data_IF_705255025539
#
_entry.id   IF_705255025539
#
_cell.length_a   1.000
_cell.length_b   1.000
_cell.length_c   1.000
_cell.angle_alpha   90.00
_cell.angle_beta   90.00
_cell.angle_gamma   90.00
#
_symmetry.space_group_name_H-M   'P 1'
#
loop_
_entity.id
_entity.type
_entity.pdbx_description
1 polymer ?
#
# COMPACT_ATOMS: atom_id res chain seq x y z
N UNK A 1 -5.45 -17.69 0.51
CA UNK A 1 -6.51 -17.39 1.22
C UNK A 1 -6.24 -18.44 2.65
N UNK A 2 -6.62 -20.00 2.42
CA UNK A 2 -6.71 -20.45 3.61
C UNK A 2 -5.23 -20.63 4.36
N UNK A 3 -4.38 -20.20 4.25
CA UNK A 3 -3.34 -19.87 5.34
C UNK A 3 -3.30 -18.62 5.99
N UNK A 4 -3.67 -17.50 5.40
CA UNK A 4 -4.35 -16.54 6.45
C UNK A 4 -5.52 -16.64 7.16
N UNK A 5 -6.68 -17.24 6.95
CA UNK A 5 -7.92 -17.28 7.00
C UNK A 5 -6.99 -18.36 8.72
N UNK A 6 -6.22 -19.39 8.46
CA UNK A 6 -5.74 -19.99 9.89
C UNK A 6 -4.88 -19.42 10.86
N UNK A 7 -4.10 -18.49 10.39
CA UNK A 7 -3.81 -17.99 10.80
C UNK A 7 -4.21 -16.42 11.52
N UNK A 8 -5.20 -16.07 10.82
CA UNK A 8 -6.03 -15.11 11.77
C UNK A 8 -6.48 -15.40 12.50
N UNK A 9 -7.58 -16.57 12.50
CA UNK A 9 -8.21 -17.81 13.64
C UNK A 9 -7.25 -18.01 14.97
N UNK A 10 -6.33 -18.23 14.34
CA UNK A 10 -5.39 -18.99 15.80
C UNK A 10 -4.44 -17.30 16.60
N UNK A 11 -4.64 -16.65 15.80
CA UNK A 11 -3.91 -15.02 16.26
C UNK A 11 -4.70 -14.35 17.35
N UNK A 12 -4.31 -14.66 18.83
CA UNK A 12 -5.26 -13.66 19.16
C UNK A 12 -5.26 -12.34 18.89
N UNK A 13 -6.06 -11.35 19.74
CA UNK A 13 -6.68 -9.84 19.18
C UNK A 13 -6.90 -9.53 20.48
N UNK A 14 -5.81 -9.00 20.99
CA UNK A 14 -6.40 -7.65 22.27
C UNK A 14 -6.11 -6.78 21.73
N UNK A 15 -7.15 -6.03 21.12
CA UNK A 15 -7.40 -4.61 20.78
C UNK A 15 -8.40 -3.77 21.11
N UNK A 16 -7.96 -2.78 22.10
CA UNK A 16 -9.04 -1.95 22.96
C UNK A 16 -10.27 -1.53 22.08
N UNK A 17 -11.69 -1.35 22.77
CA UNK A 17 -12.84 -0.63 21.95
C UNK A 17 -12.72 0.99 21.69
N UNK A 18 -11.71 1.49 22.42
CA UNK A 18 -11.27 2.64 22.60
C UNK A 18 -10.40 3.60 21.35
N UNK A 19 -9.46 2.70 20.88
CA UNK A 19 -8.63 2.51 19.77
C UNK A 19 -9.29 2.06 18.59
N UNK A 20 -10.22 1.80 18.76
CA UNK A 20 -11.09 1.30 17.16
C UNK A 20 -11.14 2.98 16.12
N UNK A 21 -11.37 3.05 14.87
CA UNK A 21 -11.73 3.63 14.06
C UNK A 21 -12.92 3.60 14.40
N UNK A 22 -14.19 3.49 14.82
CA UNK A 22 -15.37 4.03 14.96
C UNK A 22 -15.46 5.00 16.28
N UNK A 23 -14.76 4.58 17.31
CA UNK A 23 -14.55 6.04 18.36
C UNK A 23 -13.46 7.55 17.61
N UNK A 24 -13.63 7.31 16.54
CA UNK A 24 -13.44 8.84 15.57
C UNK A 24 -14.33 10.24 16.40
N UNK A 25 -14.92 10.33 17.14
CA UNK A 25 -15.40 11.21 17.87
C UNK A 25 -15.16 11.58 19.91
N UNK A 26 -14.13 10.12 19.89
CA UNK A 26 -13.58 10.27 21.26
C UNK A 26 -11.92 10.34 21.16
N UNK A 27 -11.40 11.23 22.24
CA UNK A 27 -10.17 10.51 22.55
C UNK A 27 -9.43 9.03 22.87
N UNK A 28 -8.56 8.78 22.09
CA UNK A 28 -7.64 9.41 21.69
C UNK A 28 -7.80 9.53 20.30
N UNK A 29 -8.54 8.77 19.70
CA UNK A 29 -8.95 8.55 18.37
C UNK A 29 -9.39 9.94 17.54
N UNK A 30 -9.96 10.76 18.38
CA UNK A 30 -10.44 12.22 17.72
C UNK A 30 -9.20 12.66 17.43
N UNK A 31 -9.41 13.27 15.79
CA UNK A 31 -8.21 14.16 15.76
C UNK A 31 -8.15 15.57 16.27
N UNK A 32 -6.60 16.25 16.64
CA UNK A 32 -6.54 17.69 17.01
C UNK A 32 -6.81 18.64 16.35
N UNK A 33 -7.09 18.75 14.76
CA UNK A 33 -7.28 19.54 14.22
C UNK A 33 -8.27 19.39 12.58
N UNK A 34 -8.67 20.15 12.23
CA UNK A 34 -9.43 20.05 11.21
C UNK A 34 -8.66 19.90 10.06
N UNK A 35 -7.30 19.84 9.91
CA UNK A 35 -6.73 19.41 8.25
C UNK A 35 -6.27 18.30 8.18
N UNK A 36 -5.80 18.20 7.06
CA UNK A 36 -6.02 16.80 6.55
C UNK A 36 -4.43 16.54 5.84
N UNK A 37 -3.95 15.39 6.42
CA UNK A 37 -2.66 14.79 5.92
C UNK A 37 -2.74 12.79 5.42
N UNK A 38 -1.84 13.18 4.13
CA UNK A 38 -1.57 11.17 3.92
C UNK A 38 -1.18 10.60 5.24
N UNK A 39 -1.26 9.13 4.92
CA UNK A 39 -1.12 7.76 5.84
C UNK A 39 0.60 7.87 5.32
N UNK A 40 0.82 8.80 4.50
CA UNK A 40 2.35 8.17 3.91
C UNK A 40 3.23 9.25 4.08
N UNK A 41 2.68 10.57 4.54
CA UNK A 41 2.89 11.81 5.04
C UNK A 41 3.55 11.67 6.58
N UNK A 42 2.91 10.48 7.31
CA UNK A 42 3.06 10.31 8.71
C UNK A 42 3.74 9.10 8.83
N UNK A 43 3.64 8.02 7.80
CA UNK A 43 4.31 6.65 7.95
C UNK A 43 5.87 6.27 7.26
N UNK A 44 5.64 7.52 6.52
CA UNK A 44 7.03 7.34 5.15
C UNK A 44 8.22 7.13 6.12
N UNK A 45 8.67 7.95 7.34
CA UNK A 45 9.83 7.55 8.31
C UNK A 45 10.92 8.10 7.78
N UNK A 46 10.85 9.19 6.93
CA UNK A 46 11.69 9.95 6.09
C UNK A 46 12.16 11.29 6.97
N UNK A 47 11.39 11.51 7.65
CA UNK A 47 12.29 12.69 8.82
C UNK A 47 11.64 12.53 10.19
N UNK A 48 12.45 12.52 10.58
CA UNK A 48 11.99 12.12 12.68
C UNK A 48 11.46 13.49 12.87
N UNK A 49 11.86 14.46 12.80
CA UNK A 49 11.15 15.82 13.05
C UNK A 49 9.69 16.14 12.44
N UNK A 50 9.51 15.80 11.26
CA UNK A 50 8.60 16.08 11.02
C UNK A 50 8.67 17.17 10.11
N UNK A 51 9.69 17.76 9.48
CA UNK A 51 9.79 18.82 9.07
C UNK A 51 9.64 19.03 7.26
N UNK A 52 9.15 17.86 7.03
CA UNK A 52 8.80 17.37 5.62
C UNK A 52 7.64 17.89 5.34
N UNK A 53 6.64 18.06 6.59
CA UNK A 53 5.12 18.53 6.66
C UNK A 53 5.23 20.10 6.66
N UNK A 54 5.88 20.54 7.10
CA UNK A 54 6.57 22.01 7.02
C UNK A 54 6.24 22.08 5.48
N UNK A 55 7.49 21.82 5.27
CA UNK A 55 7.73 22.20 3.68
C UNK A 55 6.97 22.11 2.73
N UNK A 56 5.85 20.57 2.92
CA UNK A 56 5.26 20.36 1.83
C UNK A 56 4.01 20.96 1.71
N UNK A 57 3.21 21.11 3.21
CA UNK A 57 1.96 21.79 3.34
C UNK A 57 2.25 23.35 3.85
N UNK A 58 3.19 23.77 4.47
CA UNK A 58 2.99 25.16 4.93
C UNK A 58 3.79 25.87 3.89
N UNK A 59 5.33 25.60 3.35
CA UNK A 59 6.11 26.42 2.32
C UNK A 59 5.84 26.01 0.92
N UNK A 60 4.35 25.10 0.72
CA UNK A 60 4.59 24.53 -0.75
C UNK A 60 5.59 23.65 -1.52
N UNK A 61 6.46 23.65 -0.47
CA UNK A 61 7.57 22.87 -1.71
C UNK A 61 7.22 22.06 -2.60
N UNK A 62 7.42 21.91 -3.60
CA UNK A 62 7.31 20.61 -4.76
C UNK A 62 8.53 19.48 -4.16
N UNK A 63 7.92 18.58 -3.66
CA UNK A 63 8.46 17.32 -3.41
C UNK A 63 9.59 16.83 -5.03
N UNK A 64 10.77 16.75 -5.08
CA UNK A 64 11.91 16.65 -5.79
C UNK A 64 11.37 14.73 -6.60
N UNK A 65 11.28 15.02 -8.05
CA UNK A 65 10.93 13.64 -8.29
C UNK A 65 12.16 12.58 -8.04
N UNK A 66 12.83 11.50 -7.42
CA UNK A 66 13.35 11.18 -7.50
C UNK A 66 13.66 9.87 -8.39
N UNK A 67 14.70 8.76 -8.66
CA UNK A 67 14.59 7.69 -9.85
C UNK A 67 13.95 6.72 -8.29
N UNK A 68 14.06 6.48 -7.86
CA UNK A 68 13.78 5.28 -6.30
C UNK A 68 11.87 5.37 -6.30
N UNK A 69 11.51 7.06 -6.18
CA UNK A 69 10.44 7.03 -5.95
C UNK A 69 9.23 6.62 -7.49
N UNK A 70 10.20 6.91 -8.74
CA UNK A 70 9.41 6.50 -10.21
C UNK A 70 9.72 5.34 -10.23
N UNK A 71 10.54 3.95 -9.97
CA UNK A 71 10.85 2.93 -9.75
C UNK A 71 9.79 2.53 -9.08
N UNK A 72 9.38 2.64 -7.60
CA UNK A 72 8.11 2.54 -6.61
C UNK A 72 6.76 2.38 -7.60
N UNK A 73 6.95 3.67 -7.92
CA UNK A 73 5.59 3.63 -8.61
C UNK A 73 5.06 3.02 -9.92
N UNK A 74 6.34 2.73 -10.54
CA UNK A 74 6.02 1.72 -11.77
C UNK A 74 5.85 0.17 -11.19
N UNK A 75 6.36 -0.14 -10.05
CA UNK A 75 6.34 -1.14 -9.49
C UNK A 75 4.32 -1.74 -8.90
N UNK A 76 4.38 -0.32 -8.36
CA UNK A 76 2.71 -0.51 -7.98
C UNK A 76 1.81 -0.22 -9.14
N UNK A 77 2.34 0.42 -10.03
CA UNK A 77 1.17 0.83 -11.18
C UNK A 77 1.39 -0.65 -12.31
N UNK A 78 1.89 -1.79 -12.47
CA UNK A 78 2.57 -2.62 -13.22
C UNK A 78 1.82 -3.89 -12.12
N UNK A 79 1.85 -3.96 -11.06
CA UNK A 79 1.19 -4.72 -10.07
C UNK A 79 -0.60 -4.42 -10.10
N UNK A 80 -0.91 -3.36 -9.96
CA UNK A 80 -2.41 -3.18 -9.79
C UNK A 80 -3.34 -3.28 -11.03
N UNK A 81 -2.56 -2.60 -12.33
CA UNK A 81 -2.90 -2.91 -13.95
C UNK A 81 -2.74 -4.71 -14.11
N UNK A 82 -1.76 -5.39 -14.11
CA UNK A 82 -1.96 -6.78 -14.03
C UNK A 82 -2.83 -7.29 -13.31
N UNK A 83 -3.17 -7.28 -11.69
CA UNK A 83 -3.96 -7.77 -10.95
C UNK A 83 -5.65 -7.53 -11.81
N UNK A 84 -5.69 -6.22 -12.18
CA UNK A 84 -7.26 -5.88 -12.56
C UNK A 84 -6.92 -6.56 -14.20
N UNK A 85 -6.07 -6.38 -15.15
CA UNK A 85 -6.06 -7.31 -16.56
C UNK A 85 -6.82 -8.87 -16.27
N UNK A 86 -6.16 -9.69 -15.20
CA UNK A 86 -6.22 -10.60 -14.93
C UNK A 86 -7.78 -10.81 -14.17
N UNK A 87 -8.20 -10.53 -13.53
CA UNK A 87 -9.81 -10.21 -13.62
C UNK A 87 -10.31 -10.15 -14.93
N UNK A 88 -10.59 -8.99 -15.42
CA UNK A 88 -11.29 -8.13 -16.58
C UNK A 88 -11.49 -9.80 -17.71
N UNK A 89 -9.70 -10.42 -17.80
CA UNK A 89 -9.75 -11.66 -18.65
C UNK A 89 -11.03 -13.24 -18.37
N UNK A 90 -10.64 -13.14 -16.96
CA UNK A 90 -11.54 -14.41 -16.50
C UNK A 90 -12.88 -13.91 -16.95
N UNK A 91 -13.20 -12.64 -16.22
CA UNK A 91 -15.17 -12.11 -16.40
C UNK A 91 -15.41 -12.00 -18.15
N UNK A 92 -14.11 -12.05 -18.77
CA UNK A 92 -14.40 -12.02 -20.01
C UNK A 92 -14.68 -13.76 -20.59
N UNK A 93 -14.31 -13.99 -19.99
CA UNK A 93 -14.92 -15.81 -20.13
C UNK A 93 -13.48 -16.20 -20.59
N UNK A 94 -12.51 -16.18 -19.95
CA UNK A 94 -11.24 -17.02 -20.48
C UNK A 94 -10.78 -17.52 -19.09
N UNK A 95 -10.77 -18.62 -18.81
CA UNK A 95 -11.07 -19.85 -18.16
C UNK A 95 -10.18 -20.24 -18.20
N UNK A 96 -8.89 -20.37 -18.78
CA UNK A 96 -7.66 -21.36 -19.13
C UNK A 96 -6.42 -20.33 -18.64
N UNK A 97 -5.54 -20.81 -17.81
CA UNK A 97 -4.00 -20.37 -17.51
C UNK A 97 -3.32 -19.74 -19.26
N UNK A 98 -3.36 -20.84 -19.92
CA UNK A 98 -2.50 -20.85 -21.01
C UNK A 98 -2.93 -19.81 -21.89
N UNK A 99 -4.22 -19.29 -22.17
CA UNK A 99 -4.91 -18.37 -22.52
C UNK A 99 -4.85 -17.23 -22.01
N UNK A 100 -5.17 -16.54 -20.51
CA UNK A 100 -4.71 -15.52 -20.10
C UNK A 100 -3.44 -15.39 -20.16
N UNK A 101 -2.08 -16.42 -20.27
CA UNK A 101 -0.93 -15.90 -20.47
C UNK A 101 -0.33 -14.92 -21.93
N UNK A 102 -1.34 -15.94 -22.65
CA UNK A 102 -1.05 -15.20 -24.40
C UNK A 102 -1.69 -13.70 -23.94
N UNK A 103 -3.09 -13.71 -23.55
CA UNK A 103 -3.82 -12.31 -23.77
C UNK A 103 -2.85 -11.57 -22.65
N UNK A 104 -2.28 -11.83 -21.77
CA UNK A 104 -1.10 -10.86 -20.71
C UNK A 104 -0.36 -10.41 -21.60
N UNK A 105 0.50 -11.01 -22.68
CA UNK A 105 1.36 -10.77 -23.40
C UNK A 105 0.95 -9.74 -24.47
N UNK A 106 0.12 -10.23 -24.88
CA UNK A 106 -0.64 -9.21 -26.11
C UNK A 106 -1.07 -7.60 -25.53
N UNK A 107 -1.35 -7.80 -24.12
CA UNK A 107 -1.77 -6.88 -23.73
C UNK A 107 -0.56 -6.12 -22.92
N UNK A 108 0.89 -6.67 -22.79
CA UNK A 108 1.60 -5.48 -22.48
C UNK A 108 1.94 -4.57 -23.12
N UNK A 109 1.63 -4.00 -24.66
CA UNK A 109 2.38 -3.02 -25.15
C UNK A 109 1.49 -1.72 -24.43
N UNK A 110 0.47 -2.24 -23.81
CA UNK A 110 -0.59 -1.17 -23.71
C UNK A 110 -0.48 -0.56 -22.28
N UNK A 111 0.27 -1.15 -21.33
CA UNK A 111 0.64 -1.18 -20.01
C UNK A 111 2.23 -0.35 -20.32
N UNK A 112 2.85 -0.66 -21.10
CA UNK A 112 3.84 0.01 -21.45
C UNK A 112 3.40 1.35 -22.03
N UNK A 113 2.54 1.91 -22.83
CA UNK A 113 2.44 2.81 -23.23
C UNK A 113 2.06 3.96 -21.93
N UNK A 114 1.57 3.35 -21.04
CA UNK A 114 0.65 4.03 -19.92
C UNK A 114 1.60 4.29 -19.01
N UNK A 115 2.73 3.75 -18.85
CA UNK A 115 4.22 3.78 -17.65
C UNK A 115 5.08 4.71 -18.26
N UNK A 116 4.88 5.18 -19.90
CA UNK A 116 5.80 5.72 -20.56
C UNK A 116 6.21 7.48 -19.71
N UNK A 117 4.94 7.95 -18.96
CA UNK A 117 5.43 8.94 -18.14
C UNK A 117 6.38 8.76 -17.08
N UNK A 118 7.53 7.75 -16.53
CA UNK A 118 8.03 7.51 -15.75
C UNK A 118 9.34 6.88 -16.76
N UNK A 119 9.38 8.11 -17.72
CA UNK A 119 10.61 7.44 -18.89
C UNK A 119 11.87 7.66 -18.60
N UNK A 120 11.43 8.90 -17.88
CA UNK A 120 13.04 9.33 -17.00
C UNK A 120 13.40 8.34 -15.78
N UNK A 121 12.92 7.07 -15.82
CA UNK A 121 13.99 6.49 -14.30
C UNK A 121 14.08 5.43 -15.31
N UNK A 122 15.49 5.01 -14.88
CA UNK A 122 16.39 3.99 -15.67
C UNK A 122 15.41 2.42 -15.43
N UNK A 123 15.53 2.17 -16.79
CA UNK A 123 15.18 0.88 -16.85
C UNK A 123 13.44 0.24 -16.63
N UNK A 124 12.88 1.46 -16.68
CA UNK A 124 11.22 1.28 -16.35
C UNK A 124 10.77 0.67 -17.41
N UNK A 125 10.80 0.44 -18.44
CA UNK A 125 10.42 -0.91 -19.07
C UNK A 125 10.27 -2.19 -18.83
N UNK A 126 11.91 -2.20 -18.91
CA UNK A 126 11.91 -3.63 -17.75
C UNK A 126 11.63 -4.38 -16.68
N UNK A 127 11.62 -2.98 -15.78
CA UNK A 127 10.85 -3.20 -14.41
C UNK A 127 9.41 -4.07 -14.68
N UNK A 128 8.76 -2.67 -15.60
CA UNK A 128 7.12 -3.12 -15.82
C UNK A 128 6.92 -4.59 -16.00
N UNK A 129 7.77 -4.89 -17.51
CA UNK A 129 7.63 -6.26 -18.09
C UNK A 129 8.03 -7.39 -17.01
N UNK A 130 8.79 -7.34 -16.05
CA UNK A 130 9.36 -7.95 -14.94
C UNK A 130 7.86 -8.54 -13.79
N UNK A 131 7.70 -7.31 -13.78
CA UNK A 131 6.30 -7.39 -12.52
C UNK A 131 4.76 -7.85 -13.54
N UNK A 132 4.78 -7.49 -14.30
CA UNK A 132 3.95 -8.33 -15.23
C UNK A 132 3.85 -9.57 -15.82
N UNK A 133 4.99 -9.84 -16.45
CA UNK A 133 5.35 -11.14 -16.37
C UNK A 133 4.87 -11.98 -15.23
N UNK A 134 5.30 -11.80 -14.06
CA UNK A 134 5.02 -12.33 -12.73
C UNK A 134 3.90 -12.66 -12.51
N UNK A 135 3.11 -11.64 -12.65
CA UNK A 135 1.61 -11.05 -12.52
C UNK A 135 1.05 -12.21 -13.07
N UNK A 136 1.36 -12.80 -14.59
CA UNK A 136 0.90 -13.37 -15.88
C UNK A 136 1.03 -14.85 -15.21
N UNK A 137 2.16 -15.82 -14.54
CA UNK A 137 2.90 -16.28 -14.48
C UNK A 137 2.12 -17.09 -13.02
N UNK A 138 2.08 -15.95 -12.03
CA UNK A 138 1.02 -16.67 -10.78
C UNK A 138 -0.21 -16.76 -11.45
N UNK A 139 -0.86 -15.92 -11.70
CA UNK A 139 -2.35 -16.15 -12.18
C UNK A 139 -2.54 -17.23 -13.22
N UNK A 140 -2.00 -17.24 -14.18
CA UNK A 140 -2.40 -18.42 -15.15
C UNK A 140 -2.22 -19.54 -14.29
N UNK A 141 -1.66 -19.98 -13.37
CA UNK A 141 -1.46 -21.07 -12.99
C UNK A 141 -2.29 -20.87 -11.65
N UNK A 142 -2.78 -20.33 -11.21
CA UNK A 142 -3.91 -20.10 -10.18
C UNK A 142 -5.14 -20.36 -10.48
N UNK A 143 -5.45 -19.88 -11.41
CA UNK A 143 -6.73 -19.87 -12.69
C UNK A 143 -7.33 -21.69 -12.67
N UNK A 144 -5.89 -22.28 -13.38
CA UNK A 144 -5.84 -23.63 -13.50
C UNK A 144 -6.07 -24.54 -12.75
N UNK A 145 -5.31 -23.99 -11.18
CA UNK A 145 -5.72 -24.88 -10.55
C UNK A 145 -7.31 -24.66 -9.56
N UNK A 146 -7.51 -23.46 -9.43
CA UNK A 146 -8.95 -23.44 -8.94
C UNK A 146 -10.25 -24.48 -10.12
N UNK A 147 -10.10 -24.15 -11.11
CA UNK A 147 -10.51 -24.68 -12.42
C UNK A 147 -10.68 -26.14 -12.64
N UNK A 148 -9.41 -26.86 -12.51
CA UNK A 148 -9.16 -28.01 -11.96
C UNK A 148 -9.59 -28.95 -10.62
N UNK A 149 -10.27 -27.91 -9.73
CA UNK A 149 -10.71 -28.32 -8.42
C UNK A 149 -12.31 -27.87 -8.35
N UNK A 150 -12.96 -27.12 -9.53
CA UNK A 150 -14.77 -26.78 -9.66
C UNK A 150 -14.61 -26.39 -10.45
N UNK A 151 -14.98 -27.31 -11.99
CA UNK A 151 -15.36 -26.92 -13.17
C UNK A 151 -16.53 -25.91 -13.36
N UNK A 152 -17.17 -26.14 -12.64
CA UNK A 152 -18.61 -25.52 -13.03
C UNK A 152 -19.03 -24.27 -12.18
N UNK A 153 -17.49 -23.41 -11.76
CA UNK A 153 -17.48 -21.98 -11.09
C UNK A 153 -18.47 -21.07 -11.90
N UNK A 154 -18.99 -20.10 -11.39
CA UNK A 154 -19.55 -18.96 -12.53
C UNK A 154 -18.00 -17.50 -12.41
N UNK A 155 -18.01 -17.54 -13.55
CA UNK A 155 -16.82 -16.02 -13.60
C UNK A 155 -16.51 -15.66 -12.25
N UNK A 156 -17.11 -14.95 -11.81
CA UNK A 156 -17.31 -13.85 -10.51
C UNK A 156 -16.78 -14.88 -9.13
N UNK A 157 -17.18 -16.17 -9.15
CA UNK A 157 -16.56 -17.04 -7.95
C UNK A 157 -15.46 -17.25 -8.49
N UNK A 158 -14.90 -17.81 -10.31
CA UNK A 158 -13.78 -18.10 -10.44
C UNK A 158 -12.64 -16.53 -10.26
N UNK A 159 -13.39 -15.88 -10.42
CA UNK A 159 -12.05 -14.54 -10.20
C UNK A 159 -11.67 -14.33 -8.08
N UNK A 160 -13.06 -14.04 -7.88
CA UNK A 160 -12.97 -14.41 -6.62
C UNK A 160 -12.16 -15.06 -5.75
N UNK A 161 -12.05 -16.12 -6.53
CA UNK A 161 -11.37 -17.59 -5.26
C UNK A 161 -9.35 -17.35 -5.97
N UNK A 162 -9.00 -16.88 -7.44
CA UNK A 162 -7.66 -16.59 -7.96
C UNK A 162 -7.47 -15.26 -7.27
N UNK A 163 -8.22 -14.15 -7.29
CA UNK A 163 -7.88 -12.62 -6.63
C UNK A 163 -8.72 -12.52 -5.87
N UNK A 164 -8.46 -13.08 -4.78
CA UNK A 164 -9.19 -12.66 -3.70
C UNK A 164 -9.29 -11.71 -2.61
N UNK A 165 -8.92 -10.33 -3.86
CA UNK A 165 -8.50 -9.20 -2.76
C UNK A 165 -8.92 -7.96 -4.32
N UNK A 166 -9.25 -7.32 -3.58
CA UNK A 166 -9.48 -5.65 -4.22
C UNK A 166 -7.45 -5.09 -4.47
N UNK A 167 -7.34 -4.00 -5.27
CA UNK A 167 -6.05 -3.66 -5.34
C UNK A 167 -6.29 -1.79 -5.59
N UNK A 168 -5.30 -1.23 -5.28
CA UNK A 168 -6.01 0.30 -5.05
C UNK A 168 -7.18 0.62 -4.38
N UNK A 169 -7.25 -0.24 -3.14
CA UNK A 169 -8.91 0.09 -2.49
C UNK A 169 -9.08 1.61 -1.80
N UNK A 170 -10.08 2.21 -2.65
CA UNK A 170 -10.26 3.81 -1.76
C UNK A 170 -10.73 3.68 -0.62
N UNK A 171 -10.21 4.29 0.33
CA UNK A 171 -10.71 4.49 1.61
C UNK A 171 -10.91 5.76 2.50
N UNK A 172 -11.91 6.17 2.50
CA UNK A 172 -12.23 7.91 3.33
C UNK A 172 -11.48 7.85 4.94
N UNK A 173 -10.50 8.50 4.80
CA UNK A 173 -9.91 8.38 6.03
C UNK A 173 -10.28 10.30 6.98
N UNK A 174 -11.23 10.82 6.30
CA UNK A 174 -11.64 12.39 6.84
C UNK A 174 -11.89 12.87 8.20
N UNK A 175 -12.75 11.64 8.73
CA UNK A 175 -12.67 11.51 10.04
C UNK A 175 -11.78 11.30 11.14
N UNK A 176 -10.73 11.20 10.16
CA UNK A 176 -9.58 10.84 11.75
C UNK A 176 -8.63 11.97 10.88
N UNK A 177 -8.60 12.63 10.44
CA UNK A 177 -7.70 14.11 10.14
C UNK A 177 -6.95 13.40 9.45
N UNK A 178 -7.54 12.53 8.36
CA UNK A 178 -6.33 11.96 7.14
C UNK A 178 -7.10 12.33 6.02
N UNK A 179 -6.25 12.44 4.33
CA UNK A 179 -7.18 12.37 3.63
C UNK A 179 -8.05 11.64 2.99
N UNK A 180 -9.65 12.35 2.33
CA UNK A 180 -10.44 11.70 1.98
C UNK A 180 -10.36 10.52 1.18
N UNK A 181 -9.03 10.60 0.01
CA UNK A 181 -8.37 9.91 -1.07
C UNK A 181 -7.50 8.89 -0.63
N UNK A 182 -7.59 7.89 0.43
CA UNK A 182 -6.42 7.11 0.80
C UNK A 182 -6.76 5.80 -0.56
N UNK A 183 -5.91 5.05 -1.02
CA UNK A 183 -5.68 3.98 -1.37
C UNK A 183 -4.59 2.99 -0.62
N UNK A 184 -5.56 2.32 -0.39
CA UNK A 184 -4.64 0.95 0.29
C UNK A 184 -4.25 0.04 -1.12
N UNK A 185 -3.05 -0.71 -1.03
CA UNK A 185 -2.47 -1.32 -2.09
C UNK A 185 -3.31 -2.55 -2.85
N UNK A 186 -3.26 -3.31 -1.39
CA UNK A 186 -4.52 -4.27 -1.77
C UNK A 186 -5.51 -3.70 0.12
N UNK A 187 -6.96 -4.89 -0.24
CA UNK A 187 -7.70 -5.30 0.32
C UNK A 187 -8.44 -6.41 0.23
N UNK A 188 -8.42 -7.21 0.86
CA UNK A 188 -8.89 -9.10 1.55
C UNK A 188 -10.37 -8.58 1.85
N UNK A 189 -11.29 -8.86 1.43
CA UNK A 189 -12.69 -8.96 2.49
C UNK A 189 -13.17 -9.80 2.94
N UNK A 190 -12.62 -10.75 2.73
CA UNK A 190 -13.38 -12.21 3.41
C UNK A 190 -12.80 -12.62 4.55
N UNK A 191 -11.45 -11.96 4.67
CA UNK A 191 -10.84 -12.41 5.85
C UNK A 191 -10.15 -10.64 6.17
N UNK A 192 -10.78 -9.55 6.94
CA UNK A 192 -10.86 -8.45 6.87
C UNK A 192 -9.13 -7.76 6.92
N UNK A 193 -8.29 -7.75 5.87
CA UNK A 193 -6.58 -7.36 5.90
C UNK A 193 -6.20 -6.52 5.15
N UNK A 194 -6.05 -5.85 5.57
CA UNK A 194 -5.17 -4.50 4.35
C UNK A 194 -3.58 -4.58 4.31
N UNK A 195 -3.41 -4.60 2.74
CA UNK A 195 -1.91 -4.71 2.40
C UNK A 195 -1.56 -3.70 1.86
N UNK A 196 -0.19 -3.85 2.33
CA UNK A 196 0.67 -2.19 1.91
C UNK A 196 2.06 -2.78 1.50
N UNK A 197 2.05 -2.45 0.10
CA UNK A 197 3.56 -2.73 -0.58
C UNK A 197 4.74 -1.70 -0.84
N UNK A 198 6.19 -2.41 -0.02
CA UNK A 198 7.04 -1.34 -0.48
C UNK A 198 7.88 -1.94 -0.87
N UNK A 199 8.90 -0.80 -1.85
CA UNK A 199 9.56 -1.97 -2.41
C UNK A 199 11.19 -1.11 -2.09
N UNK A 200 11.19 -0.85 -1.35
CA UNK A 200 12.52 -0.03 -0.26
C UNK A 200 12.94 -1.32 1.30
N UNK A 201 14.06 -0.74 1.64
CA UNK A 201 14.71 -1.83 2.75
C UNK A 201 13.27 -1.87 3.95
N UNK A 202 13.25 -2.95 4.79
CA UNK A 202 12.40 -2.90 5.29
C UNK A 202 12.71 -1.98 6.62
N UNK A 203 11.69 -1.19 7.41
CA UNK A 203 11.50 -0.26 7.89
C UNK A 203 10.56 -0.73 8.90
N UNK A 204 10.57 -0.38 10.57
CA UNK A 204 9.48 -0.92 11.37
C UNK A 204 8.30 0.00 11.35
N UNK A 205 8.91 1.51 11.09
CA UNK A 205 7.84 2.76 10.70
C UNK A 205 6.65 2.30 9.72
N UNK A 206 7.16 1.55 8.75
CA UNK A 206 5.94 0.80 7.60
C UNK A 206 5.00 0.20 8.50
N UNK A 207 4.98 -0.37 9.27
CA UNK A 207 4.01 -1.21 10.03
C UNK A 207 2.55 -0.56 10.38
N UNK A 208 3.08 1.40 10.34
CA UNK A 208 2.12 2.23 10.81
C UNK A 208 0.95 2.47 10.17
N UNK A 209 1.46 1.95 8.56
CA UNK A 209 0.55 2.91 7.24
C UNK A 209 -0.79 1.70 7.46
N UNK A 210 -0.56 0.23 7.77
CA UNK A 210 -1.15 -0.38 8.27
C UNK A 210 -2.56 -0.47 9.26
N UNK A 211 -1.79 0.20 10.12
CA UNK A 211 -3.08 1.11 11.53
C UNK A 211 -3.69 2.61 10.82
N UNK A 212 -2.73 2.51 9.91
CA UNK A 212 -3.67 4.43 9.49
C UNK A 212 -4.52 3.85 8.94
N UNK A 213 -4.49 2.79 7.66
CA UNK A 213 -5.70 2.20 7.02
C UNK A 213 -6.80 1.86 7.77
N UNK A 214 -6.50 0.73 8.70
CA UNK A 214 -6.86 0.17 9.46
C UNK A 214 -8.16 1.00 10.05
N UNK A 215 -7.55 2.07 10.90
CA UNK A 215 -8.20 2.81 11.58
C UNK A 215 -9.14 3.96 10.69
N UNK A 216 -9.04 4.37 9.46
CA UNK A 216 -9.89 4.95 8.43
C UNK A 216 -10.50 3.98 7.95
N UNK A 217 -10.73 2.81 7.85
CA UNK A 217 -11.65 1.58 7.18
C UNK A 217 -12.56 1.50 8.46
N UNK A 218 -12.16 1.57 10.15
CA UNK A 218 -12.71 1.48 10.42
C UNK A 218 -14.06 2.64 11.17
N UNK A 219 -13.57 3.88 10.75
CA UNK A 219 -14.37 4.82 10.75
C UNK A 219 -15.86 4.87 10.17
N UNK A 220 -15.23 4.61 9.40
CA UNK A 220 -16.79 4.47 7.72
C UNK A 220 -17.51 3.23 8.14
N UNK A 221 -16.81 1.97 7.88
CA UNK A 221 -17.47 1.16 8.12
C UNK A 221 -18.10 -0.12 8.85
N UNK A 222 -17.55 0.76 10.31
CA UNK A 222 -18.11 0.13 11.43
C UNK A 222 -17.07 -1.58 11.42
N UNK A 223 -16.26 -2.00 10.68
CA UNK A 223 -15.69 -3.38 10.87
C UNK A 223 -14.86 -3.45 11.13
N UNK A 224 -14.03 -4.15 12.24
CA UNK A 224 -12.86 -4.39 12.58
C UNK A 224 -11.45 -4.56 11.68
N UNK A 225 -10.76 -3.88 11.39
CA UNK A 225 -9.65 -4.23 10.72
C UNK A 225 -8.27 -5.23 11.77
N UNK A 226 -8.26 -5.89 11.83
CA UNK A 226 -7.38 -6.68 12.88
C UNK A 226 -5.94 -6.91 12.79
N UNK A 227 -5.93 -7.04 11.42
CA UNK A 227 -4.62 -7.79 10.07
C UNK A 227 -4.17 -7.04 9.24
N UNK A 228 -2.86 -7.09 9.29
CA UNK A 228 -2.28 -6.58 7.71
C UNK A 228 -1.36 -7.64 7.22
N UNK A 229 -0.76 -6.90 5.77
CA UNK A 229 0.04 -7.56 5.61
C UNK A 229 0.89 -6.82 4.99
N UNK A 230 2.38 -6.31 5.38
CA UNK A 230 3.32 -5.68 4.71
C UNK A 230 4.13 -6.70 4.06
N UNK A 231 3.61 -6.23 2.42
CA UNK A 231 4.69 -7.11 1.57
C UNK A 231 6.15 -6.25 0.92
N UNK A 232 6.93 -6.67 1.27
CA UNK A 232 7.50 -6.22 0.40
C UNK A 232 8.77 -7.04 -0.94
N UNK A 233 8.25 -5.76 -2.17
CA UNK A 233 8.76 -6.51 -3.73
C UNK A 233 10.26 -5.76 -3.75
N UNK A 234 10.68 -7.03 -3.92
CA UNK A 234 12.34 -7.00 -4.38
C UNK A 234 11.97 -6.89 -6.38
N UNK A 235 12.86 -6.50 -6.80
CA UNK A 235 13.10 -6.59 -8.68
C UNK A 235 14.35 -6.52 -8.59
N UNK A 236 15.52 -7.69 -9.22
CA UNK A 236 16.26 -8.01 -9.71
C UNK A 236 16.04 -7.87 -11.47
N UNK A 237 16.43 -7.19 -12.01
CA UNK A 237 16.63 -7.15 -13.34
C UNK A 237 18.06 -7.96 -14.20
N UNK A 238 18.82 -8.57 -13.60
CA UNK A 238 20.06 -8.84 -13.76
C UNK A 238 19.55 -10.43 -13.92
N UNK A 239 18.67 -11.14 -12.77
CA UNK A 239 18.81 -12.04 -13.16
C UNK A 239 17.42 -12.34 -13.36
N UNK A 240 16.46 -11.44 -13.85
CA UNK A 240 14.90 -11.67 -14.16
C UNK A 240 13.82 -12.11 -12.83
N UNK A 241 14.43 -11.56 -11.82
CA UNK A 241 14.13 -11.80 -10.46
C UNK A 241 12.69 -11.40 -9.99
N UNK A 242 11.06 -11.62 -9.45
CA UNK A 242 10.45 -10.58 -8.70
C UNK A 242 10.30 -11.60 -7.40
N UNK A 243 10.71 -11.05 -6.38
CA UNK A 243 10.74 -11.80 -5.15
C UNK A 243 9.52 -10.75 -4.10
N UNK A 244 8.31 -11.48 -3.85
CA UNK A 244 7.24 -10.46 -3.19
C UNK A 244 7.49 -11.34 -1.70
N UNK A 245 7.38 -10.57 -0.55
CA UNK A 245 7.83 -11.35 0.56
C UNK A 245 6.50 -10.27 1.73
N UNK A 246 5.74 -11.10 2.32
CA UNK A 246 4.42 -10.50 2.87
C UNK A 246 4.46 -10.69 4.12
N UNK A 247 4.95 -9.98 5.04
CA UNK A 247 4.91 -10.45 6.48
C UNK A 247 3.63 -9.71 7.48
N UNK A 248 3.08 -10.73 7.65
CA UNK A 248 1.51 -11.03 8.66
C UNK A 248 1.67 -10.32 9.63
N UNK A 249 0.94 -8.82 9.89
CA UNK A 249 1.16 -8.59 10.92
C UNK A 249 -0.34 -8.28 11.88
N UNK A 250 0.06 -7.72 13.15
CA UNK A 250 -1.34 -8.11 14.25
C UNK A 250 -1.11 -6.38 14.17
N UNK A 251 -2.74 -5.52 14.07
CA UNK A 251 -2.52 -4.30 13.97
C UNK A 251 -3.42 -4.06 15.58
N UNK A 252 -1.96 -4.36 16.64
CA UNK A 252 -2.23 -4.51 17.84
C UNK A 252 -2.63 -2.78 18.47
N UNK A 253 -2.96 -2.84 19.74
CA UNK A 253 -3.40 -1.28 20.58
C UNK A 253 -1.54 -0.62 20.16
N UNK A 254 -0.52 -1.15 20.36
CA UNK A 254 0.77 -0.53 20.30
C UNK A 254 0.91 0.34 18.87
N UNK A 255 0.41 -0.19 17.57
CA UNK A 255 0.56 -0.06 16.23
C UNK A 255 -0.69 1.12 16.31
N UNK A 256 -1.16 1.00 16.66
CA UNK A 256 -2.65 2.30 16.71
C UNK A 256 -2.67 3.08 17.33
N UNK A 257 -2.10 3.47 18.78
CA UNK A 257 -1.47 4.11 19.93
C UNK A 257 -0.45 5.10 19.16
N UNK A 258 1.07 4.39 18.23
CA UNK A 258 1.74 4.83 17.62
C UNK A 258 1.60 5.18 16.42
N UNK A 259 0.46 5.53 15.62
CA UNK A 259 -0.20 5.87 14.68
C UNK A 259 -0.52 7.25 14.87
N UNK A 260 -1.62 7.10 15.48
CA UNK A 260 -2.34 7.78 16.66
C UNK A 260 -1.50 9.48 17.16
N UNK A 261 -0.51 8.80 17.75
CA UNK A 261 0.79 10.16 18.71
C UNK A 261 1.02 11.11 17.01
N UNK A 262 1.93 10.01 16.28
CA UNK A 262 2.39 10.66 15.03
C UNK A 262 1.77 11.53 13.94
N UNK A 263 -0.16 10.62 14.03
CA UNK A 263 -1.00 11.58 12.93
C UNK A 263 -1.00 13.00 13.62
N UNK A 264 -1.03 12.96 15.21
CA UNK A 264 -1.09 14.08 16.01
C UNK A 264 -0.12 15.56 16.06
N UNK A 265 0.85 14.41 16.06
CA UNK A 265 2.41 15.53 15.98
C UNK A 265 2.41 15.94 14.65
N UNK A 266 1.97 15.58 13.69
CA UNK A 266 2.27 16.27 12.38
C UNK A 266 1.22 16.88 11.96
N UNK A 267 0.39 16.58 12.24
CA UNK A 267 -1.31 18.04 12.26
C UNK A 267 -1.01 18.86 12.92
N UNK A 268 -0.48 18.53 14.26
CA UNK A 268 0.28 20.04 15.09
C UNK A 268 0.95 21.39 13.97
N UNK A 269 2.38 20.79 13.66
CA UNK A 269 3.09 20.94 12.55
C UNK A 269 2.38 21.68 11.27
N UNK A 270 1.46 21.36 10.48
CA UNK A 270 0.50 21.71 9.80
C UNK A 270 -0.07 22.63 9.90
N UNK A 271 -0.65 22.73 11.59
CA UNK A 271 -1.74 23.45 12.04
C UNK A 271 -1.29 25.06 12.35
N UNK A 272 0.07 24.69 13.23
CA UNK A 272 0.87 26.01 14.05
C UNK A 272 1.52 26.46 12.51
N UNK A 273 1.99 26.04 11.66
CA UNK A 273 2.82 26.33 10.68
C UNK A 273 4.40 26.66 11.52
N UNK A 274 4.96 26.30 12.38
CA UNK A 274 6.16 26.32 12.84
C UNK A 274 6.79 25.30 12.24
N UNK A 275 8.00 25.52 11.79
CA UNK A 275 9.43 24.71 11.61
C UNK A 275 9.84 24.10 12.95
N UNK A 276 9.73 22.47 12.57
CA UNK A 276 10.00 21.67 13.75
C UNK A 276 11.67 21.51 13.65
N UNK A 277 12.33 22.18 12.71
CA UNK A 277 13.64 22.52 12.66
C UNK A 277 14.66 20.92 12.13
N UNK A 278 16.10 21.03 11.82
CA UNK A 278 16.19 19.77 11.04
C UNK A 278 16.31 18.56 12.48
N UNK A 279 16.15 17.53 12.05
CA UNK A 279 16.72 16.88 12.80
C UNK A 279 18.19 15.88 12.73
N UNK A 280 18.85 15.94 13.92
CA UNK A 280 20.21 15.88 14.22
C UNK A 280 20.57 14.33 12.63
N UNK A 281 20.25 13.96 12.65
CA UNK A 281 20.12 13.31 11.01
C UNK A 281 19.22 12.93 10.21
N UNK A 282 19.09 13.16 9.29
CA UNK A 282 18.62 12.43 8.22
C UNK A 282 18.65 11.38 7.51
N UNK A 283 17.56 10.66 6.73
CA UNK A 283 17.50 9.66 6.37
C UNK A 283 18.47 10.26 5.01
N UNK A 284 18.94 9.24 4.33
CA UNK A 284 19.14 9.72 2.68
C UNK A 284 18.39 9.57 1.63
N UNK A 285 17.53 8.49 1.62
CA UNK A 285 16.42 9.13 0.90
C UNK A 285 15.36 9.95 0.86
N UNK A 286 15.88 10.95 1.97
CA UNK A 286 14.61 12.00 2.22
C UNK A 286 14.66 12.86 0.69
N UNK A 287 13.60 13.14 0.19
CA UNK A 287 13.64 13.69 -0.86
C UNK A 287 13.58 15.59 -0.84
N UNK A 288 13.50 15.80 0.53
CA UNK A 288 13.84 17.55 0.58
C UNK A 288 14.94 17.46 1.29
N UNK A 289 16.29 16.91 1.20
CA UNK A 289 17.17 16.62 1.63
C UNK A 289 18.45 17.96 1.48
N UNK A 290 18.27 18.00 -0.18
CA UNK A 290 18.63 19.03 -0.89
C UNK A 290 18.35 20.64 -0.46
N UNK A 291 16.91 20.71 -0.40
CA UNK A 291 16.36 21.68 0.09
C UNK A 291 16.07 22.62 1.48
N UNK A 292 16.43 20.85 2.73
CA UNK A 292 16.33 21.39 3.74
C UNK A 292 18.20 21.68 4.12
N UNK A 293 18.85 21.18 3.31
CA UNK A 293 20.02 21.48 3.72
C UNK A 293 20.72 20.51 5.11
N UNK A 294 19.83 18.86 5.61
CA UNK A 294 20.32 18.29 6.13
C UNK A 294 21.61 17.51 5.44
N UNK A 295 21.96 16.78 7.22
CA UNK A 295 22.93 15.89 7.35
C UNK A 295 22.56 14.27 7.26
N UNK A 296 22.99 13.45 6.62
CA UNK A 296 22.99 12.25 6.56
C UNK A 296 23.64 11.69 7.69
N UNK A 297 23.50 9.89 8.33
CA UNK A 297 24.05 9.55 9.13
C UNK A 297 25.01 8.74 7.91
#
# INVERSE_FOLDING_TARGET
MIIYAKRAKNTPRAISEELRGWKWSDPPVLPPSSSFIGVSDITGGLCPNGRIIYLRYVEGVREPSSPELGRGSIIHSAYSKGIENVKKLILDGETRGDRIRTAMADDLPILLKEISRFSNVPNYQEVAKLIWNHVSDVYSVEVDKVRGKSPFLSRDSLVSLVVPFYVEFPIDGSLLGLSSNLRADAFIPQIPIIAEMKTRKPKEVYSLTLAGYALAYESVYEVPIDFGLLCYVRVDEQSSIVQPKCDFKVINDRLRQDFLEERDRRLEIKERGVDPGLPKYCEADCPFLTTCGGRVK
#
